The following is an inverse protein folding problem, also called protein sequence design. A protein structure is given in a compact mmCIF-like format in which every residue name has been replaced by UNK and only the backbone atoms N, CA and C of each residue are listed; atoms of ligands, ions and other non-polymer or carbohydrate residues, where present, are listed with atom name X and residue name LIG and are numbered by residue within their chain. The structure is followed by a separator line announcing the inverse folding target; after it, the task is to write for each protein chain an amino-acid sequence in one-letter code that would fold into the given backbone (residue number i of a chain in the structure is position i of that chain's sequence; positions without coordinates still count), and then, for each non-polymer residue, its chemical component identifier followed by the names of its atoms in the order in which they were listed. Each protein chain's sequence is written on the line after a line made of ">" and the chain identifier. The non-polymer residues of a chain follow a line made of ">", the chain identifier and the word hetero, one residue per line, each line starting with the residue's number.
data_IF_661343558563
#
_entry.id   IF_661343558563
#
_cell.length_a   1.000
_cell.length_b   1.000
_cell.length_c   1.000
_cell.angle_alpha   90.00
_cell.angle_beta   90.00
_cell.angle_gamma   90.00
#
_symmetry.space_group_name_H-M   'P 1'
#
loop_
_entity.id
_entity.type
_entity.pdbx_description
1 polymer ?
#
# COMPACT_ATOMS: atom_id res chain seq x y z
N UNK A 1 -2.38 3.33 -31.35
CA UNK A 1 -2.66 4.11 -30.05
C UNK A 1 -2.88 2.78 -29.21
N UNK A 2 -2.02 2.05 -28.71
CA UNK A 2 -2.18 0.74 -28.65
C UNK A 2 -1.70 0.89 -26.39
N UNK A 3 -1.83 2.46 -26.03
CA UNK A 3 -1.93 2.36 -24.54
C UNK A 3 -3.17 2.61 -23.74
N UNK A 4 -4.23 3.16 -25.02
CA UNK A 4 -5.57 3.35 -24.61
C UNK A 4 -6.70 2.74 -25.14
N UNK A 5 -7.77 2.70 -25.11
CA UNK A 5 -9.05 1.87 -25.22
C UNK A 5 -10.06 2.56 -25.90
N UNK A 6 -8.99 2.96 -27.51
CA UNK A 6 -9.80 4.39 -28.55
C UNK A 6 -9.30 3.89 -30.07
N UNK A 7 -9.68 3.98 -31.14
CA UNK A 7 -11.06 4.46 -31.10
C UNK A 7 -12.16 3.90 -30.75
N UNK A 8 -13.49 3.78 -29.95
CA UNK A 8 -14.47 3.45 -29.53
C UNK A 8 -15.53 3.84 -30.35
N UNK A 9 -16.60 3.19 -30.17
CA UNK A 9 -17.95 3.27 -30.94
C UNK A 9 -18.54 4.57 -30.95
N UNK A 10 -18.57 5.22 -29.42
CA UNK A 10 -18.64 6.64 -29.32
C UNK A 10 -17.42 7.54 -29.69
N UNK A 11 -16.53 7.51 -30.12
CA UNK A 11 -15.54 7.89 -30.69
C UNK A 11 -14.76 7.62 -31.98
N UNK A 12 -15.52 7.14 -32.78
CA UNK A 12 -15.28 6.14 -33.91
C UNK A 12 -14.15 7.34 -35.05
N UNK A 13 -13.97 8.39 -34.76
CA UNK A 13 -12.74 9.13 -35.72
C UNK A 13 -11.48 9.69 -35.26
N UNK A 14 -10.05 9.39 -36.00
CA UNK A 14 -9.32 9.46 -35.20
C UNK A 14 -8.76 11.09 -35.78
N UNK A 15 -8.06 12.01 -35.47
CA UNK A 15 -7.73 13.57 -36.23
C UNK A 15 -6.42 13.98 -35.38
N UNK A 16 -6.29 14.91 -36.23
CA UNK A 16 -4.88 15.46 -35.77
C UNK A 16 -5.31 16.98 -35.88
N UNK A 17 -5.12 17.87 -34.69
CA UNK A 17 -5.24 19.25 -34.85
C UNK A 17 -4.32 19.90 -34.65
N UNK A 18 -4.01 20.75 -35.03
CA UNK A 18 -2.59 22.01 -35.11
C UNK A 18 -3.17 23.17 -35.29
N UNK A 19 -1.73 23.84 -35.03
CA UNK A 19 -1.65 25.13 -35.40
C UNK A 19 -2.00 25.86 -36.55
N UNK A 20 -1.46 24.89 -37.45
CA UNK A 20 -1.58 25.18 -39.34
C UNK A 20 -2.47 25.78 -39.94
N UNK A 21 -4.29 25.30 -39.38
CA UNK A 21 -5.78 25.61 -39.60
C UNK A 21 -6.13 27.09 -38.68
N UNK A 22 -4.87 27.19 -37.37
CA UNK A 22 -5.30 28.26 -36.29
C UNK A 22 -5.88 27.30 -35.01
N UNK A 23 -5.52 26.09 -35.27
CA UNK A 23 -6.47 24.85 -34.23
C UNK A 23 -8.40 24.38 -34.47
N UNK A 24 -8.69 24.78 -35.76
CA UNK A 24 -10.02 24.09 -35.79
C UNK A 24 -9.87 22.56 -35.70
N UNK A 25 -10.82 22.01 -35.15
CA UNK A 25 -10.90 20.57 -35.46
C UNK A 25 -11.40 20.29 -36.55
N UNK A 26 -11.10 18.68 -37.02
CA UNK A 26 -10.87 18.09 -37.95
C UNK A 26 -9.67 18.59 -38.57
N UNK A 27 -8.58 18.68 -38.50
CA UNK A 27 -6.99 19.81 -38.96
C UNK A 27 -7.05 18.34 -40.08
N UNK A 28 -6.73 16.98 -39.93
CA UNK A 28 -6.50 16.07 -40.57
C UNK A 28 -7.25 14.50 -39.96
N UNK A 29 -7.41 14.05 -41.01
CA UNK A 29 -8.47 12.57 -40.43
C UNK A 29 -6.85 11.38 -40.40
N UNK A 30 -7.18 10.70 -39.50
CA UNK A 30 -6.38 9.37 -39.51
C UNK A 30 -6.78 8.32 -40.21
N UNK A 31 -6.39 7.17 -40.30
CA UNK A 31 -7.17 5.85 -40.96
C UNK A 31 -5.97 4.53 -40.14
N UNK A 32 -6.41 3.96 -40.12
CA UNK A 32 -5.90 2.33 -39.82
C UNK A 32 -5.75 1.25 -41.00
N UNK A 33 -5.37 1.34 -42.16
CA UNK A 33 -5.73 0.64 -43.06
C UNK A 33 -5.58 -0.90 -43.19
N UNK A 34 -4.24 -1.30 -42.29
CA UNK A 34 -3.99 -2.22 -42.10
C UNK A 34 -4.52 -3.10 -40.58
N UNK A 35 -4.72 -2.70 -39.82
CA UNK A 35 -5.42 -2.99 -38.83
C UNK A 35 -4.39 -3.63 -37.53
N UNK A 36 -3.42 -2.58 -37.78
CA UNK A 36 -2.26 -2.95 -36.37
C UNK A 36 -2.37 -1.91 -35.49
N UNK A 37 -3.60 -1.12 -35.44
CA UNK A 37 -3.55 -0.36 -34.35
C UNK A 37 -3.16 1.08 -34.90
N UNK A 38 -2.30 1.53 -35.62
CA UNK A 38 -1.37 2.88 -35.80
C UNK A 38 -2.05 3.37 -36.92
N UNK A 39 -2.52 4.64 -36.39
CA UNK A 39 -3.38 5.20 -37.28
C UNK A 39 -2.36 6.81 -37.78
N UNK A 40 -2.36 6.42 -39.16
CA UNK A 40 -1.59 7.18 -40.79
C UNK A 40 -2.65 8.04 -41.02
N UNK A 41 -1.96 8.92 -41.40
CA UNK A 41 -2.17 10.02 -42.27
C UNK A 41 -1.26 11.63 -42.93
N UNK A 42 -1.74 12.33 -43.66
CA UNK A 42 -0.35 12.96 -43.70
C UNK A 42 -0.72 14.59 -44.28
N UNK A 43 -0.11 15.71 -43.82
CA UNK A 43 -0.21 17.01 -43.97
C UNK A 43 0.54 17.59 -45.12
N UNK A 44 0.70 18.47 -45.95
CA UNK A 44 1.34 19.11 -46.66
C UNK A 44 1.48 20.56 -46.40
N UNK A 45 2.59 20.98 -45.98
CA UNK A 45 2.97 22.31 -45.50
C UNK A 45 3.87 22.87 -46.24
N UNK A 46 4.09 24.31 -45.95
CA UNK A 46 5.75 24.80 -46.81
C UNK A 46 7.01 24.50 -46.35
N UNK A 47 8.27 24.56 -46.76
CA UNK A 47 9.08 23.93 -45.96
C UNK A 47 9.97 24.86 -44.96
N UNK A 48 10.09 24.25 -43.95
CA UNK A 48 11.30 24.98 -42.71
C UNK A 48 9.54 25.60 -41.80
N UNK A 49 8.35 25.16 -41.89
CA UNK A 49 7.47 25.71 -41.20
C UNK A 49 7.51 24.76 -39.92
N UNK A 50 7.44 25.49 -38.90
CA UNK A 50 6.97 25.04 -37.71
C UNK A 50 5.50 25.03 -36.79
N UNK A 51 5.09 23.91 -36.70
CA UNK A 51 3.86 23.40 -35.91
C UNK A 51 3.96 23.02 -34.57
N UNK A 52 2.39 22.85 -34.39
CA UNK A 52 1.99 22.16 -32.89
C UNK A 52 0.70 21.43 -33.69
N UNK A 53 0.79 20.02 -33.13
CA UNK A 53 -0.71 19.41 -32.84
C UNK A 53 -0.86 18.31 -31.54
N UNK A 54 -1.86 18.28 -31.60
CA UNK A 54 -2.66 17.20 -30.60
C UNK A 54 -3.26 15.90 -31.26
N UNK A 55 -3.44 14.88 -30.88
CA UNK A 55 -4.29 13.47 -31.65
C UNK A 55 -5.32 13.84 -30.69
N UNK A 56 -6.80 14.22 -31.81
CA UNK A 56 -8.16 14.01 -30.90
C UNK A 56 -9.12 12.90 -31.38
N UNK A 57 -9.57 12.31 -30.84
CA UNK A 57 -10.55 11.14 -30.64
C UNK A 57 -12.12 12.10 -31.12
N UNK A 58 -12.92 11.78 -31.41
CA UNK A 58 -14.11 12.00 -32.00
C UNK A 58 -15.11 11.74 -32.63
N UNK A 59 -16.69 11.55 -32.33
CA UNK A 59 -17.96 10.44 -32.57
C UNK A 59 -18.82 11.34 -32.15
N UNK A 60 -19.66 10.57 -31.77
CA UNK A 60 -21.25 10.65 -31.39
C UNK A 60 -21.31 11.14 -30.33
N UNK A 61 -20.54 10.83 -29.16
CA UNK A 61 -20.30 11.33 -28.19
C UNK A 61 -20.28 12.80 -27.58
N UNK A 62 -19.64 13.50 -28.77
CA UNK A 62 -19.06 14.56 -28.20
C UNK A 62 -19.61 15.82 -29.74
N UNK A 63 -20.59 14.61 -30.55
CA UNK A 63 -21.36 15.59 -31.50
C UNK A 63 -20.32 15.53 -32.67
N UNK A 64 -19.07 14.75 -32.86
CA UNK A 64 -18.40 15.09 -34.29
C UNK A 64 -17.65 16.25 -34.17
N UNK A 65 -17.27 17.01 -33.09
CA UNK A 65 -16.88 18.25 -32.95
C UNK A 65 -15.14 18.43 -33.42
N UNK A 66 -14.97 16.98 -33.70
CA UNK A 66 -12.98 17.30 -33.90
C UNK A 66 -12.05 17.12 -32.81
N UNK A 67 -13.19 17.62 -31.19
CA UNK A 67 -11.94 17.70 -30.65
C UNK A 67 -11.99 16.51 -29.42
N UNK A 68 -13.17 15.56 -28.72
CA UNK A 68 -13.69 15.13 -27.42
C UNK A 68 -12.48 14.53 -27.46
N UNK A 69 -11.62 13.56 -27.09
CA UNK A 69 -10.53 12.80 -26.32
C UNK A 69 -9.00 13.53 -26.86
N UNK A 70 -8.26 13.80 -26.09
CA UNK A 70 -7.02 14.40 -26.75
C UNK A 70 -5.65 13.24 -26.00
N UNK A 71 -4.46 13.73 -26.87
CA UNK A 71 -3.31 13.40 -26.76
C UNK A 71 -2.46 14.67 -27.03
N UNK A 72 -1.31 14.75 -26.76
CA UNK A 72 -0.28 15.50 -27.20
C UNK A 72 1.06 14.49 -26.17
N UNK A 73 2.44 15.51 -26.68
CA UNK A 73 3.51 15.17 -26.33
C UNK A 73 4.03 14.69 -24.82
N UNK A 74 3.97 13.19 -24.72
CA UNK A 74 4.42 12.51 -23.43
C UNK A 74 3.12 13.29 -22.39
N UNK A 75 3.07 12.42 -21.35
CA UNK A 75 1.96 12.97 -19.89
C UNK A 75 1.95 13.91 -19.53
N UNK A 76 2.26 15.67 -19.75
CA UNK A 76 2.14 16.97 -19.38
C UNK A 76 1.10 17.40 -20.20
N UNK A 77 -0.13 16.64 -21.05
CA UNK A 77 -0.65 17.00 -21.95
C UNK A 77 -0.01 18.79 -22.74
N UNK A 78 1.21 18.29 -23.28
CA UNK A 78 2.05 19.61 -23.88
C UNK A 78 1.78 19.14 -25.63
N UNK A 79 1.70 19.91 -26.37
CA UNK A 79 1.69 19.72 -27.98
C UNK A 79 2.69 19.24 -28.48
N UNK A 80 2.60 18.71 -29.35
CA UNK A 80 3.51 17.73 -30.39
C UNK A 80 4.44 18.59 -30.96
N UNK A 81 5.87 19.61 -31.25
CA UNK A 81 6.34 20.29 -31.73
C UNK A 81 7.41 19.82 -32.88
N UNK A 82 6.76 20.06 -34.28
CA UNK A 82 7.67 19.54 -35.38
C UNK A 82 7.88 20.99 -36.49
N UNK A 83 9.12 21.02 -37.23
CA UNK A 83 9.29 21.47 -37.72
C UNK A 83 9.53 21.09 -39.30
N UNK A 84 8.63 21.33 -39.92
CA UNK A 84 8.93 20.35 -41.50
C UNK A 84 10.33 20.41 -42.07
N UNK A 85 10.68 19.45 -42.48
CA UNK A 85 12.34 19.19 -43.40
C UNK A 85 12.19 20.14 -45.02
N UNK A 86 13.36 20.28 -45.74
CA UNK A 86 13.29 20.39 -47.11
C UNK A 86 12.46 20.68 -47.81
N UNK A 87 12.53 21.04 -48.94
CA UNK A 87 11.37 20.93 -50.12
C UNK A 87 11.44 20.04 -50.56
N UNK A 88 10.03 18.83 -50.92
CA UNK A 88 10.23 17.31 -51.30
C UNK A 88 10.71 16.15 -50.22
N UNK A 89 10.96 16.81 -49.27
CA UNK A 89 11.30 15.51 -47.98
C UNK A 89 9.85 15.68 -47.29
N UNK A 90 9.80 13.83 -46.72
CA UNK A 90 8.79 13.88 -45.57
C UNK A 90 9.90 13.53 -44.41
N UNK A 91 8.06 14.33 -43.19
CA UNK A 91 9.03 14.48 -42.37
C UNK A 91 8.02 13.68 -41.49
N UNK A 92 8.67 12.87 -40.67
CA UNK A 92 7.92 11.34 -40.06
C UNK A 92 7.16 11.74 -38.65
N UNK A 93 6.59 12.06 -38.31
CA UNK A 93 6.03 12.01 -36.24
C UNK A 93 5.01 10.90 -36.03
N UNK A 94 5.29 10.49 -34.62
CA UNK A 94 4.81 9.26 -34.54
C UNK A 94 4.12 10.31 -33.15
N UNK A 95 2.80 10.03 -32.51
CA UNK A 95 2.55 9.69 -31.45
C UNK A 95 2.05 8.62 -30.72
N UNK A 96 2.16 7.91 -29.14
CA UNK A 96 1.85 6.90 -28.50
C UNK A 96 0.63 7.49 -27.93
N UNK A 97 -0.67 7.63 -28.36
CA UNK A 97 -1.93 8.30 -27.01
C UNK A 97 -1.68 7.19 -25.67
N UNK A 98 -1.64 8.21 -24.75
CA UNK A 98 -1.98 7.83 -23.62
C UNK A 98 0.01 7.94 -22.61
N UNK A 99 -0.02 7.69 -21.41
CA UNK A 99 0.94 7.42 -20.97
C UNK A 99 1.64 6.43 -20.84
N UNK A 100 2.82 6.13 -20.43
CA UNK A 100 2.95 4.68 -20.24
C UNK A 100 2.90 4.82 -19.04
N UNK A 101 2.55 3.36 -18.49
CA UNK A 101 2.31 2.72 -17.18
C UNK A 101 3.90 3.07 -16.54
N UNK A 102 3.03 3.73 -15.43
CA UNK A 102 4.01 4.11 -14.15
C UNK A 102 4.29 3.13 -12.69
N UNK A 103 4.76 2.13 -13.60
CA UNK A 103 5.06 0.79 -12.32
C UNK A 103 5.24 1.71 -10.90
N UNK A 104 4.70 1.66 -9.69
CA UNK A 104 5.26 1.91 -8.30
C UNK A 104 4.51 1.42 -7.34
N UNK A 105 4.86 1.68 -6.25
CA UNK A 105 3.56 1.44 -4.91
C UNK A 105 2.55 3.01 -4.85
N UNK A 106 1.60 2.09 -4.96
CA UNK A 106 -0.01 3.16 -5.09
C UNK A 106 -0.13 3.52 -3.50
N UNK A 107 0.49 2.47 -2.65
CA UNK A 107 -0.14 2.98 -1.08
C UNK A 107 0.48 4.59 -0.37
N UNK A 108 -0.01 5.25 -0.15
CA UNK A 108 0.24 5.93 0.68
C UNK A 108 1.16 6.31 1.94
N UNK A 109 0.73 5.27 2.38
CA UNK A 109 1.65 5.02 3.76
C UNK A 109 2.97 4.30 3.88
N UNK A 110 3.36 3.76 2.42
CA UNK A 110 4.14 3.22 2.32
C UNK A 110 6.00 4.41 2.05
N UNK A 111 6.74 3.73 3.06
CA UNK A 111 8.25 4.46 2.50
C UNK A 111 8.56 5.18 1.03
N UNK A 112 8.23 4.39 0.11
CA UNK A 112 8.50 4.27 -1.35
C UNK A 112 7.31 4.72 -2.11
N UNK A 113 6.36 5.28 -1.60
CA UNK A 113 4.99 5.90 -2.31
C UNK A 113 5.24 6.47 -3.72
N UNK A 114 4.85 6.47 -4.68
CA UNK A 114 5.10 6.89 -5.95
C UNK A 114 3.41 7.76 -6.22
N UNK A 115 3.64 8.65 -6.07
CA UNK A 115 2.41 9.38 -7.00
C UNK A 115 2.12 9.52 -8.28
N UNK A 116 2.93 9.27 -9.01
CA UNK A 116 3.14 9.18 -10.31
C UNK A 116 2.79 7.86 -10.72
N UNK A 117 2.58 6.94 -9.86
CA UNK A 117 1.93 5.25 -10.34
C UNK A 117 0.66 4.94 -10.56
N UNK A 118 0.46 4.67 -12.04
CA UNK A 118 -1.12 4.22 -12.70
C UNK A 118 -0.84 2.98 -12.27
N UNK A 119 0.07 1.85 -11.96
CA UNK A 119 0.02 0.80 -12.06
C UNK A 119 0.74 0.20 -10.44
N UNK A 120 0.29 -0.56 -9.75
CA UNK A 120 0.49 -1.01 -8.37
C UNK A 120 2.27 -2.31 -8.98
N UNK A 121 3.30 -1.46 -8.61
CA UNK A 121 3.97 -2.82 -8.28
C UNK A 121 4.29 -3.72 -7.50
N UNK A 122 4.15 -4.88 -8.20
CA UNK A 122 4.73 -6.54 -7.64
C UNK A 122 5.99 -7.01 -7.99
N UNK A 123 6.30 -7.73 -7.38
CA UNK A 123 7.45 -8.40 -7.53
C UNK A 123 7.05 -10.08 -8.47
N UNK A 124 8.05 -11.21 -8.46
CA UNK A 124 7.72 -11.97 -9.48
C UNK A 124 6.81 -13.01 -8.89
N UNK A 125 6.85 -13.31 -7.53
CA UNK A 125 6.05 -13.88 -6.56
C UNK A 125 4.58 -13.59 -6.36
N UNK A 126 4.37 -12.04 -6.76
CA UNK A 126 2.96 -11.03 -6.24
C UNK A 126 3.22 -10.45 -5.04
N UNK A 127 4.19 -10.27 -4.40
CA UNK A 127 4.30 -9.58 -3.11
C UNK A 127 4.10 -7.71 -3.88
N UNK A 128 3.98 -7.00 -3.09
CA UNK A 128 3.92 -5.97 -3.05
C UNK A 128 5.07 -5.24 -3.09
N UNK A 129 5.69 -4.67 -4.07
CA UNK A 129 7.38 -3.86 -4.15
C UNK A 129 6.94 -2.57 -3.19
N UNK A 130 5.44 -2.37 -2.60
CA UNK A 130 5.68 -0.84 -1.58
C UNK A 130 6.20 -1.87 0.11
N UNK A 131 6.95 -0.60 0.25
CA UNK A 131 8.39 -0.55 1.26
C UNK A 131 7.35 -0.22 2.83
N UNK A 132 7.26 -0.97 3.61
CA UNK A 132 6.63 -0.51 4.90
C UNK A 132 7.83 -0.18 6.03
N UNK A 133 7.30 0.95 7.41
CA UNK A 133 8.31 1.07 8.04
C UNK A 133 8.18 0.47 9.52
N UNK A 134 6.42 0.05 9.34
CA UNK A 134 5.93 -0.69 10.66
C UNK A 134 4.62 -1.12 10.16
N UNK A 135 4.02 -2.42 11.14
CA UNK A 135 2.81 -3.31 10.67
C UNK A 135 1.44 -2.05 10.80
N UNK A 136 1.68 -1.31 11.35
CA UNK A 136 0.91 -0.36 11.41
C UNK A 136 0.19 0.07 10.44
N UNK A 137 1.25 0.63 9.15
CA UNK A 137 1.46 1.03 7.70
C UNK A 137 0.85 0.22 6.70
N UNK A 138 0.87 -1.04 6.89
CA UNK A 138 0.44 -2.07 6.11
C UNK A 138 -1.18 -1.99 5.64
N UNK A 139 -1.50 -2.41 4.63
CA UNK A 139 -2.91 -2.21 4.40
C UNK A 139 -3.48 -3.75 4.48
N UNK A 140 -3.24 -4.74 5.15
CA UNK A 140 -3.52 -5.79 5.71
C UNK A 140 -2.45 -6.94 6.48
N UNK A 141 -3.12 -8.15 6.95
CA UNK A 141 -1.78 -8.47 7.72
C UNK A 141 -0.83 -9.38 6.74
N UNK A 142 0.56 -9.44 6.66
CA UNK A 142 1.47 -10.11 6.05
C UNK A 142 3.13 -9.84 6.72
N UNK A 143 3.59 -9.73 5.56
CA UNK A 143 5.27 -9.98 5.92
C UNK A 143 5.52 -8.59 5.57
N UNK A 144 6.64 -7.92 5.85
CA UNK A 144 7.06 -6.51 5.60
C UNK A 144 8.67 -7.46 5.21
N UNK A 145 9.44 -7.08 4.25
CA UNK A 145 10.68 -7.09 4.03
C UNK A 145 11.45 -5.59 3.63
N UNK A 146 12.86 -5.67 3.57
CA UNK A 146 13.38 -4.71 3.20
C UNK A 146 13.13 -4.05 1.87
N UNK A 147 12.46 -4.52 0.71
CA UNK A 147 12.24 -4.56 -0.82
C UNK A 147 10.92 -4.63 -1.27
N UNK A 148 10.15 -4.98 -0.16
CA UNK A 148 8.55 -5.12 -0.42
C UNK A 148 7.38 -5.71 0.60
N UNK A 149 6.43 -5.95 0.30
CA UNK A 149 5.82 -6.89 1.24
C UNK A 149 4.22 -7.71 0.63
N UNK A 150 4.85 -9.01 1.51
CA UNK A 150 4.18 -10.24 1.24
C UNK A 150 2.51 -10.50 1.80
N UNK A 151 1.31 -10.25 1.55
CA UNK A 151 0.19 -10.36 1.83
C UNK A 151 -0.13 -12.38 2.60
N UNK A 152 -0.71 -12.19 3.93
CA UNK A 152 -0.85 -13.55 4.49
C UNK A 152 -1.70 -14.64 3.37
N UNK A 153 -1.17 -15.96 3.53
CA UNK A 153 -2.57 -16.20 2.53
C UNK A 153 -2.47 -17.92 3.18
N UNK A 154 -3.53 -18.96 2.86
CA UNK A 154 -3.38 -20.24 3.48
C UNK A 154 -1.94 -20.88 3.17
N UNK A 155 -1.41 -20.82 2.76
CA UNK A 155 0.20 -21.34 2.03
C UNK A 155 0.83 -20.32 2.95
N UNK A 156 1.13 -19.18 3.59
CA UNK A 156 2.29 -18.29 3.94
C UNK A 156 1.20 -17.77 4.82
N UNK A 157 2.58 -17.85 5.90
CA UNK A 157 2.05 -17.55 7.37
C UNK A 157 2.95 -16.45 8.14
N UNK A 158 2.88 -16.59 9.73
CA UNK A 158 3.68 -15.32 9.62
C UNK A 158 5.22 -16.28 10.40
N UNK A 159 5.34 -17.54 10.01
CA UNK A 159 6.38 -18.22 10.73
C UNK A 159 7.04 -18.27 9.45
N UNK A 160 6.36 -18.62 8.16
CA UNK A 160 7.16 -18.95 6.68
C UNK A 160 7.64 -17.54 6.68
N UNK A 161 7.23 -15.98 7.19
CA UNK A 161 7.65 -14.79 7.19
C UNK A 161 8.78 -14.77 7.31
N UNK A 162 8.61 -14.96 8.83
CA UNK A 162 10.29 -14.99 9.61
C UNK A 162 11.14 -16.40 9.14
N UNK A 163 10.70 -17.45 8.97
CA UNK A 163 11.53 -18.28 8.16
C UNK A 163 12.50 -17.58 6.74
N UNK A 164 11.48 -16.95 5.94
CA UNK A 164 12.17 -16.10 4.77
C UNK A 164 13.03 -14.53 4.98
N UNK A 165 13.45 -14.38 6.67
CA UNK A 165 13.59 -13.02 6.95
C UNK A 165 13.07 -12.01 6.74
N UNK A 166 11.43 -11.95 6.81
CA UNK A 166 10.72 -10.63 6.96
C UNK A 166 10.45 -10.77 8.48
N UNK A 167 9.63 -9.61 8.69
CA UNK A 167 9.10 -8.77 9.75
C UNK A 167 7.36 -9.98 9.61
N UNK A 168 6.97 -10.51 10.38
CA UNK A 168 5.24 -10.90 10.63
C UNK A 168 4.52 -10.11 11.20
N UNK A 169 3.59 -9.26 10.35
CA UNK A 169 2.33 -8.41 11.26
C UNK A 169 1.28 -9.09 10.78
N UNK A 170 1.24 -10.29 12.09
CA UNK A 170 -0.15 -10.78 12.67
C UNK A 170 -1.02 -9.99 13.29
N UNK A 171 -2.19 -10.45 13.29
CA UNK A 171 -3.31 -9.98 14.73
C UNK A 171 -2.78 -10.45 15.84
N UNK A 172 -2.00 -9.19 16.98
CA UNK A 172 -2.17 -9.50 18.25
C UNK A 172 -3.64 -10.69 18.82
N UNK A 173 -2.40 -11.88 19.01
CA UNK A 173 -3.34 -12.87 19.42
C UNK A 173 -3.21 -13.03 20.84
N UNK A 174 -4.56 -12.30 21.43
CA UNK A 174 -3.76 -12.30 23.09
C UNK A 174 -4.03 -13.82 23.65
N UNK A 175 -2.87 -14.39 23.78
CA UNK A 175 -3.02 -15.46 24.56
C UNK A 175 -3.51 -15.53 25.83
N UNK A 176 -4.47 -15.77 26.17
CA UNK A 176 -5.80 -16.37 27.92
C UNK A 176 -4.33 -17.04 28.08
N UNK A 177 -3.91 -16.24 29.14
CA UNK A 177 -3.04 -16.94 30.23
C UNK A 177 -3.29 -18.01 31.51
N UNK A 178 -2.18 -18.93 31.20
CA UNK A 178 -2.53 -20.10 32.45
C UNK A 178 -2.71 -19.21 33.67
N UNK A 179 -3.95 -20.24 34.07
CA UNK A 179 -4.32 -19.51 35.10
C UNK A 179 -3.17 -20.34 36.55
N UNK A 180 -2.66 -19.08 37.29
CA UNK A 180 -2.23 -19.75 38.72
C UNK A 180 -3.07 -19.97 39.77
N UNK A 181 -3.41 -21.41 40.39
CA UNK A 181 -4.13 -21.62 41.23
C UNK A 181 -3.37 -21.72 42.74
N UNK A 182 -3.85 -21.45 43.46
CA UNK A 182 -3.59 -20.30 44.51
C UNK A 182 -4.36 -20.59 45.74
N UNK A 183 -4.41 -22.15 46.64
CA UNK A 183 -4.75 -22.26 47.75
C UNK A 183 -3.74 -21.33 48.72
N UNK A 184 -4.68 -20.54 48.79
CA UNK A 184 -4.11 -19.29 50.54
C UNK A 184 -4.91 -18.71 50.94
N UNK A 185 -4.66 -18.79 52.74
CA UNK A 185 -5.11 -17.73 53.53
C UNK A 185 -4.88 -16.56 53.76
N UNK A 186 -6.44 -15.87 53.88
CA UNK A 186 -6.02 -14.40 54.25
C UNK A 186 -5.81 -14.29 55.54
N UNK A 187 -4.92 -12.75 55.83
CA UNK A 187 -4.68 -12.36 57.32
C UNK A 187 -5.32 -10.97 57.95
N UNK A 188 -5.89 -10.52 56.46
CA UNK A 188 -6.88 -9.10 56.86
C UNK A 188 -5.10 -7.72 56.79
N UNK A 189 -6.30 -7.08 56.02
CA UNK A 189 -5.67 -5.18 56.05
C UNK A 189 -4.33 -5.01 55.48
N UNK A 190 -3.63 -6.33 55.04
CA UNK A 190 -3.00 -6.13 54.03
C UNK A 190 -2.36 -7.24 53.38
N UNK A 191 -2.71 -7.33 52.09
CA UNK A 191 -3.13 -8.71 51.53
C UNK A 191 -1.49 -9.09 51.13
N UNK A 192 -0.93 -9.87 51.08
CA UNK A 192 0.50 -10.23 51.33
C UNK A 192 0.38 -11.96 50.23
N UNK A 193 0.33 -11.01 48.67
CA UNK A 193 0.73 -12.29 47.81
C UNK A 193 2.13 -13.29 47.84
N UNK A 194 1.64 -14.17 48.08
CA UNK A 194 2.89 -15.46 48.50
C UNK A 194 2.94 -16.35 47.36
N UNK A 195 4.28 -16.36 46.99
CA UNK A 195 4.73 -17.59 46.10
C UNK A 195 5.49 -18.73 46.60
N UNK A 196 5.18 -19.29 47.46
CA UNK A 196 6.34 -20.03 47.94
C UNK A 196 7.59 -21.23 47.09
N UNK A 197 6.74 -21.40 46.29
CA UNK A 197 7.37 -22.06 44.96
C UNK A 197 8.08 -21.28 44.16
N UNK A 198 8.14 -20.14 43.99
CA UNK A 198 8.53 -19.26 43.01
C UNK A 198 7.30 -18.81 42.07
N UNK A 199 6.95 -17.97 41.20
CA UNK A 199 6.00 -17.59 40.06
C UNK A 199 6.35 -18.42 38.76
N UNK A 200 7.52 -18.27 38.45
CA UNK A 200 8.44 -18.85 37.31
C UNK A 200 8.76 -18.05 36.63
N UNK A 201 9.06 -16.92 37.34
CA UNK A 201 8.79 -14.98 36.92
C UNK A 201 10.39 -14.33 37.49
N UNK A 202 11.44 -13.84 36.71
CA UNK A 202 12.35 -13.17 36.69
C UNK A 202 12.51 -11.82 36.59
N UNK A 203 13.13 -11.25 37.59
CA UNK A 203 12.56 -9.48 36.89
C UNK A 203 11.92 -8.81 37.89
N UNK A 204 11.28 -7.59 37.45
CA UNK A 204 10.10 -6.72 38.42
C UNK A 204 9.16 -7.16 37.89
N UNK A 205 8.46 -7.66 39.04
CA UNK A 205 7.49 -8.36 38.93
C UNK A 205 6.18 -7.34 39.68
N UNK A 206 5.06 -6.95 38.99
CA UNK A 206 3.93 -6.09 39.44
C UNK A 206 2.54 -6.55 39.54
N UNK A 207 2.19 -6.42 40.56
CA UNK A 207 0.26 -6.77 40.71
C UNK A 207 -0.45 -6.06 40.22
N UNK A 208 -1.37 -6.37 39.85
CA UNK A 208 -2.67 -5.24 39.15
C UNK A 208 -3.88 -5.50 39.78
N UNK A 209 -4.86 -4.43 39.68
CA UNK A 209 -6.25 -4.69 39.59
C UNK A 209 -7.11 -3.59 38.20
N UNK A 210 -7.32 -4.52 37.14
CA UNK A 210 -7.26 -4.09 35.80
C UNK A 210 -6.18 -3.64 35.22
N UNK A 211 -5.75 -2.25 35.32
CA UNK A 211 -4.75 -1.62 34.53
C UNK A 211 -3.91 -0.97 36.02
N UNK A 212 -4.50 -1.21 37.18
CA UNK A 212 -3.94 -0.09 37.79
C UNK A 212 -2.29 -0.84 38.64
N UNK A 213 -1.52 -0.73 38.88
CA UNK A 213 -0.64 -1.24 39.82
C UNK A 213 -0.13 -1.25 41.01
N UNK A 214 -0.68 -1.91 41.89
CA UNK A 214 -1.27 -2.64 43.41
C UNK A 214 0.04 -2.69 44.52
N UNK A 215 1.30 -3.26 43.71
CA UNK A 215 2.34 -3.50 44.49
C UNK A 215 3.20 -4.32 43.74
N UNK A 216 4.36 -4.53 43.81
CA UNK A 216 5.24 -5.17 43.04
C UNK A 216 6.76 -5.47 44.18
N UNK A 217 7.34 -6.79 43.59
CA UNK A 217 8.74 -7.03 44.29
C UNK A 217 9.44 -7.41 42.80
N UNK A 218 11.05 -7.86 43.17
CA UNK A 218 12.19 -8.43 42.07
C UNK A 218 11.96 -9.72 42.66
N UNK A 219 12.01 -10.73 41.34
CA UNK A 219 12.12 -12.24 41.49
C UNK A 219 13.19 -12.58 40.82
N UNK A 220 13.57 -13.41 41.25
CA UNK A 220 14.88 -14.21 40.12
C UNK A 220 14.09 -15.80 40.06
N UNK A 221 13.01 -15.65 39.84
CA UNK A 221 12.43 -17.38 39.75
C UNK A 221 12.35 -18.06 41.15
N UNK A 222 12.47 -17.42 41.80
CA UNK A 222 12.28 -18.06 43.12
C UNK A 222 11.24 -17.43 44.31
N UNK A 223 10.95 -18.05 45.39
CA UNK A 223 10.22 -17.38 46.26
C UNK A 223 9.42 -15.67 45.97
N UNK A 224 8.70 -15.55 46.33
CA UNK A 224 8.10 -14.18 45.99
C UNK A 224 6.95 -13.61 47.14
N UNK A 225 7.31 -12.30 47.75
CA UNK A 225 6.62 -12.23 48.59
C UNK A 225 5.81 -10.55 47.92
N UNK A 226 4.74 -10.31 47.67
CA UNK A 226 4.13 -8.82 47.26
C UNK A 226 3.37 -8.71 47.58
N UNK A 227 3.27 -7.39 48.90
CA UNK A 227 2.41 -6.39 49.47
C UNK A 227 1.51 -5.51 48.50
N UNK A 228 0.40 -6.39 48.46
CA UNK A 228 -0.94 -5.95 47.67
C UNK A 228 -1.95 -5.10 48.65
N UNK A 229 -2.64 -4.22 47.85
CA UNK A 229 -3.70 -3.61 48.69
C UNK A 229 -4.99 -3.46 48.12
N UNK A 230 -5.43 -4.71 49.08
CA UNK A 230 -7.35 -5.11 48.29
C UNK A 230 -7.50 -6.70 49.30
N UNK A 231 -8.32 -6.94 48.76
CA UNK A 231 -9.31 -7.88 49.97
C UNK A 231 -9.94 -9.05 48.90
N UNK A 232 -10.03 -10.17 49.91
CA UNK A 232 -10.70 -11.50 49.18
C UNK A 232 -10.89 -11.45 48.05
N UNK A 233 -12.05 -10.38 47.61
CA UNK A 233 -13.24 -10.03 46.87
C UNK A 233 -12.47 -9.64 45.50
N UNK A 234 -11.21 -8.78 45.71
CA UNK A 234 -10.34 -8.75 44.31
C UNK A 234 -9.49 -9.53 43.71
N UNK A 235 -10.06 -9.87 42.18
CA UNK A 235 -8.96 -10.53 41.25
C UNK A 235 -7.68 -9.75 41.00
N UNK A 236 -6.19 -10.15 40.99
CA UNK A 236 -5.35 -9.25 41.00
C UNK A 236 -4.82 -9.89 39.66
N UNK A 237 -3.89 -9.69 38.62
CA UNK A 237 -3.14 -10.05 38.15
C UNK A 237 -1.47 -9.30 37.94
N UNK A 238 -0.70 -10.56 37.73
CA UNK A 238 0.88 -10.41 37.73
C UNK A 238 1.40 -10.07 36.28
N UNK A 239 2.01 -9.15 36.21
CA UNK A 239 2.76 -8.83 35.63
C UNK A 239 4.28 -8.49 35.39
N UNK A 240 5.45 -9.07 34.18
CA UNK A 240 6.65 -8.30 34.32
C UNK A 240 6.87 -7.16 33.99
N UNK A 241 7.51 -6.25 34.07
CA UNK A 241 7.30 -4.53 33.96
C UNK A 241 8.06 -4.50 33.09
N UNK A 242 9.03 -5.48 32.00
CA UNK A 242 9.76 -5.47 30.47
C UNK A 242 9.81 -6.70 29.77
N UNK A 243 8.76 -7.49 29.76
CA UNK A 243 8.23 -8.01 29.31
C UNK A 243 6.66 -8.66 29.35
N UNK A 244 5.51 -8.02 28.55
CA UNK A 244 4.10 -8.15 28.84
C UNK A 244 4.02 -10.43 28.63
N UNK A 245 3.60 -10.68 29.90
CA UNK A 245 3.02 -11.68 30.16
C UNK A 245 2.24 -11.37 31.47
N UNK A 246 0.61 -11.90 31.32
CA UNK A 246 -0.01 -11.54 31.88
C UNK A 246 -0.70 -12.60 32.80
N UNK A 247 -0.95 -12.89 33.50
CA UNK A 247 -1.64 -14.15 34.24
C UNK A 247 -3.23 -13.78 34.88
N UNK A 248 -4.22 -14.65 34.79
CA UNK A 248 -5.23 -14.46 35.38
C UNK A 248 -5.87 -15.75 36.65
N UNK A 249 -6.17 -14.80 37.74
CA UNK A 249 -6.45 -15.94 39.12
C UNK A 249 -7.76 -16.58 39.08
N UNK A 250 -8.05 -17.32 39.25
CA UNK A 250 -9.31 -17.99 39.60
C UNK A 250 -9.78 -18.67 41.02
N UNK A 251 -9.86 -18.34 42.50
CA UNK A 251 -10.37 -19.20 43.20
C UNK A 251 -11.55 -20.28 42.98
N UNK A 252 -11.38 -21.53 43.57
CA UNK A 252 -12.55 -22.14 43.82
C UNK A 252 -12.75 -22.29 45.05
N UNK A 253 -14.33 -21.84 45.47
CA UNK A 253 -14.93 -22.50 46.81
C UNK A 253 -14.65 -23.44 47.07
#
# INVERSE_FOLDING_TARGET
>A
MNLVDQPSADYDNVVVNGSWNGWQGWGVQLSDEDGDGVFTGSLEVDPGTTFEYVVAVTGSADGWSGWGMQWGDGCANANVAVTAGDAGSVTSTSLSAGCADVVGCMDANASNYNADATVQGYDQYGNLQCVYASCDDIPEYGCIYADGFGAFNEGFDGVACASYGGTPCEPFVEVPCPAVDFDFVNTGVNMTLFAPNGAGLSGTIGAFVGDMCVGSSESDGGPIQIAVMGDDTIVLKLMVLWQVICYTFTSKF
#
